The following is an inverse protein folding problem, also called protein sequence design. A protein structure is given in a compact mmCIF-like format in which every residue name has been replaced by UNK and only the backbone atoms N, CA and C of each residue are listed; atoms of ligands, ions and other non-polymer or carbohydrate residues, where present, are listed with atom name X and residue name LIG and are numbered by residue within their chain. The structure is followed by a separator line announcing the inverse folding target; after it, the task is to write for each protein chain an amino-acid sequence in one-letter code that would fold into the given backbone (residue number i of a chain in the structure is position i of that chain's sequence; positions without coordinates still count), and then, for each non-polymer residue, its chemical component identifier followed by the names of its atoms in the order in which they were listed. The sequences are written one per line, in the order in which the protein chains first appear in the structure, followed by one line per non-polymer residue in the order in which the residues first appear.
data_IF_330560648239
#
_entry.id   IF_330560648239
#
_cell.length_a   1.000
_cell.length_b   1.000
_cell.length_c   1.000
_cell.angle_alpha   90.00
_cell.angle_beta   90.00
_cell.angle_gamma   90.00
#
_symmetry.space_group_name_H-M   'P 1'
#
loop_
_entity.id
_entity.type
_entity.pdbx_description
1 polymer ?
#
# COMPACT_ATOMS: atom_id res chain seq x y z
N UNK A 1 -37.69 7.30 -16.98
CA UNK A 1 -36.26 6.59 -16.54
C UNK A 1 -35.31 7.61 -16.00
N UNK A 2 -34.80 7.64 -14.37
CA UNK A 2 -34.89 8.59 -13.80
C UNK A 2 -34.29 7.73 -12.26
N UNK A 3 -33.15 8.08 -12.12
CA UNK A 3 -32.70 7.86 -10.56
C UNK A 3 -31.25 8.08 -10.54
N UNK A 4 -30.96 9.46 -10.76
CA UNK A 4 -30.46 10.45 -9.62
C UNK A 4 -29.25 9.61 -8.52
N UNK A 5 -28.48 10.31 -8.55
CA UNK A 5 -27.36 10.53 -7.03
C UNK A 5 -27.11 12.28 -7.22
N UNK A 6 -27.29 12.71 -6.17
CA UNK A 6 -27.81 14.02 -5.87
C UNK A 6 -26.21 14.09 -5.00
N UNK A 7 -25.65 14.86 -5.50
CA UNK A 7 -24.18 16.03 -5.12
C UNK A 7 -25.04 17.35 -4.78
N UNK A 8 -24.48 17.51 -3.26
CA UNK A 8 -24.83 19.07 -2.92
C UNK A 8 -23.78 19.77 -3.55
N UNK A 9 -23.99 21.14 -4.18
CA UNK A 9 -22.99 22.02 -4.18
C UNK A 9 -21.79 21.98 -4.96
N UNK A 10 -21.03 22.09 -6.55
CA UNK A 10 -21.18 22.86 -7.17
C UNK A 10 -20.65 23.92 -7.11
N UNK A 11 -19.41 23.73 -7.63
CA UNK A 11 -18.94 25.40 -8.35
C UNK A 11 -17.43 24.87 -9.25
N UNK A 12 -17.82 24.70 -10.63
CA UNK A 12 -16.93 24.60 -11.53
C UNK A 12 -15.93 25.86 -11.52
N UNK A 13 -14.53 25.81 -11.48
CA UNK A 13 -13.67 26.78 -12.48
C UNK A 13 -12.28 25.62 -12.39
N UNK A 14 -11.71 26.01 -13.92
CA UNK A 14 -11.00 25.40 -14.85
C UNK A 14 -10.25 26.76 -14.98
N UNK A 15 -8.56 26.83 -14.79
CA UNK A 15 -8.06 27.64 -15.31
C UNK A 15 -6.44 27.64 -15.00
N UNK A 16 -5.41 27.31 -15.31
CA UNK A 16 -3.85 26.99 -15.25
C UNK A 16 -3.26 28.33 -16.36
N UNK A 17 -2.25 28.59 -16.46
CA UNK A 17 -1.04 28.10 -15.84
C UNK A 17 0.23 30.09 -15.37
N UNK A 18 1.02 29.71 -14.41
CA UNK A 18 2.37 30.61 -15.15
C UNK A 18 3.11 30.64 -13.78
N UNK A 19 4.28 30.12 -14.68
CA UNK A 19 5.75 30.61 -14.05
C UNK A 19 6.62 31.39 -13.00
N UNK A 20 6.97 30.94 -12.13
CA UNK A 20 8.80 31.59 -11.96
C UNK A 20 8.98 32.30 -10.39
N UNK A 21 9.57 31.61 -9.78
CA UNK A 21 9.72 32.37 -8.58
C UNK A 21 10.74 33.97 -8.61
N UNK A 22 11.09 34.57 -7.43
CA UNK A 22 12.66 35.25 -7.33
C UNK A 22 12.76 35.12 -4.95
N UNK A 23 13.59 34.65 -4.98
CA UNK A 23 13.92 35.12 -3.38
C UNK A 23 14.84 36.14 -3.28
N UNK A 24 14.87 37.38 -2.62
CA UNK A 24 15.32 37.50 -1.59
C UNK A 24 15.92 39.64 -1.49
N UNK A 25 15.93 39.78 0.19
CA UNK A 25 16.27 41.04 0.91
C UNK A 25 15.78 41.81 1.34
N UNK A 26 15.49 42.50 2.25
CA UNK A 26 14.84 42.81 2.90
C UNK A 26 13.77 44.45 3.52
N UNK A 27 13.25 44.46 4.17
CA UNK A 27 12.50 45.83 3.98
C UNK A 27 12.63 46.02 5.38
N UNK A 28 13.78 47.44 5.82
CA UNK A 28 13.72 47.95 6.88
C UNK A 28 13.25 49.10 7.42
N UNK A 29 12.19 49.07 8.73
CA UNK A 29 11.96 50.14 9.55
C UNK A 29 10.79 51.65 8.52
N UNK A 30 10.08 51.82 9.52
CA UNK A 30 9.26 52.62 9.73
C UNK A 30 7.79 52.81 8.78
N UNK A 31 7.57 52.25 7.98
CA UNK A 31 6.13 51.80 7.47
C UNK A 31 5.31 50.67 8.25
N UNK A 32 6.27 49.63 8.73
CA UNK A 32 5.28 48.60 9.50
C UNK A 32 4.91 49.34 10.73
N UNK A 33 5.01 50.05 11.68
CA UNK A 33 4.46 50.70 12.70
C UNK A 33 2.99 51.29 12.84
N UNK A 34 2.59 51.81 11.07
CA UNK A 34 1.37 52.71 11.35
C UNK A 34 0.21 51.56 10.75
N UNK A 35 0.68 51.08 9.92
CA UNK A 35 0.09 49.20 9.28
C UNK A 35 -0.96 48.89 10.93
N UNK A 36 0.51 48.60 11.40
CA UNK A 36 -0.32 48.03 12.61
C UNK A 36 -1.46 48.38 13.35
N UNK A 37 -1.62 49.58 13.67
CA UNK A 37 -2.32 50.33 14.48
C UNK A 37 -4.06 50.79 13.62
N UNK A 38 -3.73 50.50 12.19
CA UNK A 38 -5.00 50.68 11.09
C UNK A 38 -5.66 49.11 11.02
N UNK A 39 -4.57 47.78 11.39
CA UNK A 39 -5.74 46.72 11.30
C UNK A 39 -6.48 46.28 11.95
N UNK A 40 -5.90 46.97 13.47
CA UNK A 40 -6.18 46.32 14.74
C UNK A 40 -8.13 46.82 14.82
N UNK A 41 -8.56 47.68 13.70
CA UNK A 41 -10.58 48.09 13.91
C UNK A 41 -11.33 47.61 13.11
N UNK A 42 -10.73 46.33 11.89
CA UNK A 42 -11.14 45.71 11.20
C UNK A 42 -11.30 44.24 12.02
N UNK A 43 -13.09 43.95 12.48
CA UNK A 43 -12.88 42.52 12.80
C UNK A 43 -12.77 41.69 12.21
N UNK A 44 -11.14 41.41 12.43
CA UNK A 44 -11.08 39.63 12.34
C UNK A 44 -11.65 38.56 12.36
N UNK A 45 -13.11 38.63 11.75
CA UNK A 45 -13.40 37.49 11.07
C UNK A 45 -12.86 36.40 11.96
N UNK A 46 -12.72 35.00 12.45
CA UNK A 46 -11.92 33.90 12.75
C UNK A 46 -11.86 33.13 11.38
N UNK A 47 -10.82 33.30 10.74
CA UNK A 47 -10.99 32.15 9.46
C UNK A 47 -10.70 30.91 10.37
N UNK A 48 -12.13 29.98 10.25
CA UNK A 48 -11.56 28.71 10.17
C UNK A 48 -10.76 28.46 9.10
N UNK A 49 -9.49 27.96 9.87
CA UNK A 49 -9.02 27.11 9.31
C UNK A 49 -9.89 26.10 9.29
N UNK A 50 -10.63 25.49 8.65
CA UNK A 50 -11.13 24.02 8.03
C UNK A 50 -9.65 23.29 8.27
N UNK A 51 -9.71 22.57 9.53
CA UNK A 51 -9.09 21.15 9.66
C UNK A 51 -8.94 20.48 8.36
N UNK A 52 -8.25 20.60 7.48
CA UNK A 52 -8.51 18.99 6.59
C UNK A 52 -8.31 18.02 7.57
N UNK A 53 -9.69 17.12 7.55
CA UNK A 53 -10.02 16.16 8.73
C UNK A 53 -9.29 15.11 7.91
N UNK A 54 -7.99 14.97 7.83
CA UNK A 54 -7.67 13.61 7.06
C UNK A 54 -7.86 12.37 8.26
N UNK A 55 -8.61 11.65 7.56
CA UNK A 55 -8.78 10.39 8.41
C UNK A 55 -7.78 9.60 8.27
N UNK A 56 -7.49 9.12 9.47
CA UNK A 56 -6.16 7.72 9.96
C UNK A 56 -7.13 6.95 9.66
N UNK A 57 -6.73 5.76 9.04
CA UNK A 57 -6.78 4.40 8.47
C UNK A 57 -5.93 3.53 8.29
N UNK A 58 -6.50 2.11 8.89
CA UNK A 58 -5.57 1.25 8.98
C UNK A 58 -5.94 -0.02 8.25
N UNK A 59 -5.40 -0.65 6.87
CA UNK A 59 -5.45 -0.91 5.91
C UNK A 59 -5.45 -2.54 6.17
N UNK A 60 -6.46 -3.58 5.96
CA UNK A 60 -6.30 -5.11 6.39
C UNK A 60 -6.47 -6.00 5.55
N UNK A 61 -5.43 -6.64 4.07
CA UNK A 61 -6.18 -7.86 3.80
C UNK A 61 -6.80 -8.67 4.45
N UNK A 62 -7.13 -9.68 3.25
CA UNK A 62 -7.83 -11.11 3.53
C UNK A 62 -7.64 -12.38 3.88
N UNK A 63 -7.44 -13.01 2.61
CA UNK A 63 -6.82 -14.38 2.26
C UNK A 63 -5.54 -14.40 2.77
N UNK A 64 -4.46 -15.22 3.49
CA UNK A 64 -3.73 -15.25 4.75
C UNK A 64 -2.87 -14.12 5.23
N UNK A 65 -3.58 -13.47 5.51
CA UNK A 65 -3.49 -12.24 6.57
C UNK A 65 -5.15 -12.13 7.67
N UNK A 66 -6.10 -12.16 7.82
CA UNK A 66 -7.00 -11.70 8.53
C UNK A 66 -7.56 -13.30 8.44
N UNK A 67 -7.71 -14.23 7.37
CA UNK A 67 -8.05 -15.38 7.00
C UNK A 67 -7.22 -16.38 7.56
N UNK A 68 -6.74 -17.08 8.10
CA UNK A 68 -5.57 -18.17 8.51
C UNK A 68 -6.06 -18.95 7.20
N UNK A 69 -5.14 -18.69 5.79
CA UNK A 69 -4.90 -20.41 5.14
C UNK A 69 -4.18 -21.81 5.66
N UNK A 70 -3.61 -21.35 7.31
CA UNK A 70 -3.28 -22.64 7.46
C UNK A 70 -4.40 -23.96 7.22
N UNK A 71 -5.85 -24.36 7.29
CA UNK A 71 -6.30 -25.18 6.94
C UNK A 71 -7.20 -25.25 5.64
N UNK A 72 -6.21 -24.15 5.12
CA UNK A 72 -7.03 -24.01 3.44
C UNK A 72 -5.84 -24.44 2.40
N UNK A 73 -4.04 -24.10 2.98
CA UNK A 73 -3.20 -23.86 2.07
C UNK A 73 -3.45 -25.45 1.18
N UNK A 74 -3.22 -26.47 2.04
CA UNK A 74 -3.43 -28.16 1.45
C UNK A 74 -4.31 -28.16 1.01
N UNK A 75 -5.45 -27.87 0.94
CA UNK A 75 -6.54 -27.71 0.12
C UNK A 75 -6.33 -27.00 -1.71
N UNK A 76 -5.55 -25.65 -1.21
CA UNK A 76 -4.80 -24.75 -2.33
C UNK A 76 -4.02 -25.80 -2.99
N UNK A 77 -3.07 -26.22 -2.27
CA UNK A 77 -1.65 -27.20 -3.00
C UNK A 77 -2.29 -27.83 -3.85
N UNK A 78 -3.23 -28.81 -3.12
CA UNK A 78 -3.80 -30.17 -3.61
C UNK A 78 -4.96 -29.79 -4.94
N UNK A 79 -5.45 -28.81 -5.18
CA UNK A 79 -6.03 -28.26 -6.68
C UNK A 79 -7.38 -28.61 -5.66
N UNK A 80 -8.10 -28.69 -4.77
CA UNK A 80 -9.48 -28.99 -4.23
C UNK A 80 -10.00 -27.95 -4.52
N UNK A 81 -9.86 -26.87 -4.51
CA UNK A 81 -10.25 -25.59 -5.25
C UNK A 81 -10.19 -25.31 -6.72
N UNK A 82 -10.64 -26.50 -7.89
CA UNK A 82 -10.58 -26.80 -8.86
C UNK A 82 -11.21 -24.96 -9.58
N UNK A 83 -12.04 -24.56 -8.88
CA UNK A 83 -12.63 -23.23 -9.33
C UNK A 83 -12.79 -22.37 -8.23
N UNK A 84 -12.32 -20.77 -9.09
CA UNK A 84 -12.69 -19.69 -7.99
C UNK A 84 -13.96 -19.61 -7.20
N UNK A 85 -14.69 -19.76 -7.70
CA UNK A 85 -16.15 -19.84 -7.18
C UNK A 85 -16.01 -20.34 -6.24
N UNK A 86 -15.85 -21.88 -5.75
CA UNK A 86 -15.85 -22.74 -4.38
C UNK A 86 -14.76 -21.90 -3.94
N UNK A 87 -13.53 -21.34 -3.83
CA UNK A 87 -12.93 -20.62 -3.08
C UNK A 87 -13.43 -19.52 -2.62
N UNK A 88 -13.73 -18.60 -3.24
CA UNK A 88 -14.63 -17.50 -2.66
C UNK A 88 -15.88 -17.64 -1.99
N UNK A 89 -16.53 -18.58 -1.96
CA UNK A 89 -17.56 -18.78 -1.09
C UNK A 89 -17.02 -19.53 0.24
N UNK A 90 -15.89 -20.53 0.09
CA UNK A 90 -15.64 -20.71 1.54
C UNK A 90 -14.94 -20.11 2.53
N UNK A 91 -14.61 -18.48 2.22
CA UNK A 91 -14.27 -17.80 3.40
C UNK A 91 -15.35 -17.65 4.92
N UNK A 92 -16.29 -17.92 4.11
CA UNK A 92 -17.69 -17.75 4.91
C UNK A 92 -17.14 -18.59 6.70
N UNK A 93 -16.11 -19.86 6.17
CA UNK A 93 -16.03 -20.84 6.71
C UNK A 93 -14.28 -20.91 7.17
N UNK A 94 -13.73 -19.73 7.05
CA UNK A 94 -12.92 -19.70 6.95
C UNK A 94 -11.96 -19.39 8.70
N UNK A 95 -10.67 -20.15 8.86
CA UNK A 95 -10.14 -19.47 10.39
C UNK A 95 -9.81 -18.56 10.25
N UNK A 96 -10.42 -17.84 10.79
CA UNK A 96 -9.38 -16.35 11.87
C UNK A 96 -8.69 -16.03 12.34
N UNK A 97 -7.22 -15.38 11.73
CA UNK A 97 -6.30 -15.12 12.40
C UNK A 97 -6.62 -14.18 13.45
N UNK A 98 -7.07 -15.08 14.69
CA UNK A 98 -7.86 -14.05 16.20
C UNK A 98 -6.48 -12.91 16.26
N UNK A 99 -4.99 -13.80 16.13
CA UNK A 99 -3.63 -12.70 16.79
C UNK A 99 -3.65 -10.91 16.08
N UNK A 100 -3.82 -11.45 14.23
CA UNK A 100 -3.71 -10.14 13.63
C UNK A 100 -5.32 -9.07 13.73
N UNK A 101 -6.60 -9.79 14.08
CA UNK A 101 -7.53 -9.52 14.57
C UNK A 101 -7.78 -8.31 15.65
N UNK A 102 -7.00 -8.75 16.33
CA UNK A 102 -6.93 -8.40 18.08
C UNK A 102 -5.50 -7.08 18.14
N UNK A 103 -4.57 -7.42 16.81
CA UNK A 103 -3.45 -6.26 16.89
C UNK A 103 -4.21 -5.00 16.45
N UNK A 104 -4.84 -5.62 15.22
CA UNK A 104 -5.73 -4.56 14.32
C UNK A 104 -6.66 -3.51 15.24
N UNK A 105 -7.69 -4.59 16.12
CA UNK A 105 -7.91 -3.71 17.38
C UNK A 105 -7.35 -2.80 18.46
N UNK A 106 -6.27 -3.37 18.52
CA UNK A 106 -5.41 -2.38 19.32
C UNK A 106 -4.93 -1.69 18.93
N UNK A 107 -4.32 -1.37 17.40
CA UNK A 107 -3.64 0.12 16.53
C UNK A 107 -5.14 0.84 16.63
N UNK A 108 -6.11 0.27 16.39
CA UNK A 108 -7.60 1.39 16.11
C UNK A 108 -7.55 2.03 17.45
N UNK A 109 -7.77 1.23 18.74
CA UNK A 109 -7.72 1.91 19.56
C UNK A 109 -6.89 3.11 20.25
N UNK A 110 -5.51 2.41 19.74
CA UNK A 110 -4.55 3.71 20.43
C UNK A 110 -4.60 4.70 19.33
N UNK A 111 -4.92 4.55 18.14
CA UNK A 111 -4.49 5.78 16.97
C UNK A 111 -5.65 6.83 17.22
N UNK A 112 -6.92 5.75 17.24
CA UNK A 112 -8.00 6.05 16.54
C UNK A 112 -8.47 6.16 15.03
N UNK A 113 -7.34 5.73 14.55
CA UNK A 113 -7.65 4.95 12.98
C UNK A 113 -8.83 3.97 12.78
N UNK A 114 -9.25 4.59 11.95
CA UNK A 114 -10.61 3.95 11.57
C UNK A 114 -10.26 2.48 10.39
N UNK A 115 -10.36 1.15 10.50
CA UNK A 115 -9.83 0.28 9.67
C UNK A 115 -10.90 0.36 8.61
N UNK A 116 -9.68 -0.05 7.15
CA UNK A 116 -10.18 -0.12 6.01
C UNK A 116 -10.04 -1.60 5.60
N UNK A 117 -10.83 -2.60 4.89
CA UNK A 117 -10.61 -3.75 4.17
C UNK A 117 -9.92 -3.64 2.75
N UNK A 118 -8.99 -4.14 1.84
CA UNK A 118 -8.68 -3.96 0.96
C UNK A 118 -7.98 -5.44 0.42
N UNK A 119 -8.75 -6.22 -0.73
CA UNK A 119 -8.52 -7.50 -0.64
C UNK A 119 -8.75 -7.86 -2.12
N UNK A 120 -8.10 -9.00 -2.55
CA UNK A 120 -8.32 -9.15 -4.39
C UNK A 120 -9.20 -10.21 -4.73
N UNK A 121 -10.33 -10.49 -3.28
CA UNK A 121 -11.25 -11.36 -3.55
C UNK A 121 -12.29 -10.87 -4.85
N UNK A 122 -13.20 -11.67 -5.64
CA UNK A 122 -13.90 -11.02 -5.98
C UNK A 122 -15.56 -10.67 -5.34
N UNK A 123 -16.28 -9.35 -6.06
CA UNK A 123 -16.57 -8.62 -4.94
C UNK A 123 -18.02 -9.09 -5.25
N UNK A 124 -18.30 -10.09 -5.89
CA UNK A 124 -19.55 -10.94 -6.53
C UNK A 124 -20.22 -11.38 -4.76
N UNK A 125 -19.07 -11.99 -3.92
CA UNK A 125 -19.09 -12.96 -2.96
C UNK A 125 -19.15 -11.91 -1.62
N UNK A 126 -19.45 -10.21 -1.74
CA UNK A 126 -19.44 -9.56 -0.20
C UNK A 126 -20.12 -10.54 0.49
N UNK A 127 -21.55 -10.95 0.24
CA UNK A 127 -22.13 -11.58 1.61
C UNK A 127 -21.31 -12.50 2.29
N UNK A 128 -20.64 -13.46 1.48
CA UNK A 128 -19.50 -14.34 2.66
C UNK A 128 -18.68 -13.24 3.09
N UNK A 129 -17.98 -12.96 2.33
CA UNK A 129 -16.29 -11.62 2.88
C UNK A 129 -16.91 -11.03 4.03
N UNK A 130 -18.53 -10.39 4.59
CA UNK A 130 -18.91 -9.28 5.30
C UNK A 130 -19.47 -10.56 6.64
N UNK A 131 -19.80 -11.77 6.33
CA UNK A 131 -20.18 -12.36 7.04
C UNK A 131 -18.69 -12.76 8.06
N UNK A 132 -17.62 -13.15 7.25
CA UNK A 132 -16.03 -13.61 7.68
C UNK A 132 -15.49 -12.40 8.77
N UNK A 133 -15.60 -11.13 7.90
CA UNK A 133 -15.42 -9.96 8.66
C UNK A 133 -15.97 -10.12 10.10
N UNK A 134 -17.42 -9.79 10.38
CA UNK A 134 -18.50 -10.23 11.25
C UNK A 134 -17.81 -10.92 12.40
N UNK A 135 -17.06 -11.97 11.83
CA UNK A 135 -17.01 -12.86 12.84
C UNK A 135 -15.41 -12.90 13.42
N UNK A 136 -14.43 -12.20 12.21
CA UNK A 136 -13.39 -11.87 12.90
C UNK A 136 -13.50 -10.73 14.14
N UNK A 137 -14.79 -10.05 13.82
CA UNK A 137 -14.86 -8.59 15.27
C UNK A 137 -14.20 -7.50 14.99
N UNK A 138 -13.60 -7.14 13.58
CA UNK A 138 -13.75 -5.90 13.05
C UNK A 138 -15.38 -4.84 12.47
N UNK A 139 -15.13 -4.39 12.39
CA UNK A 139 -16.36 -2.94 11.58
C UNK A 139 -15.59 -2.46 11.11
N UNK A 140 -15.32 -2.71 9.55
CA UNK A 140 -14.53 -1.60 8.66
C UNK A 140 -14.92 -0.25 8.24
N UNK A 141 -14.69 0.91 7.94
CA UNK A 141 -15.56 1.90 7.43
C UNK A 141 -16.14 1.59 6.09
N UNK A 142 -14.73 0.86 5.01
CA UNK A 142 -14.67 0.30 4.07
C UNK A 142 -14.15 -1.17 3.85
N UNK A 143 -15.16 -1.85 3.06
CA UNK A 143 -14.72 -2.97 2.15
C UNK A 143 -14.72 -2.52 1.20
N UNK A 144 -13.07 -2.50 0.20
CA UNK A 144 -12.95 -2.76 -1.11
C UNK A 144 -12.78 -4.20 -1.45
N UNK A 145 -13.37 -4.69 -2.47
CA UNK A 145 -13.00 -6.13 -3.11
C UNK A 145 -13.20 -5.74 -4.63
N UNK A 146 -12.44 -6.56 -4.92
CA UNK A 146 -12.17 -6.50 -7.28
C UNK A 146 -13.67 -6.57 -7.36
N UNK A 147 -13.45 -5.68 -8.33
CA UNK A 147 -14.70 -5.76 -9.15
C UNK A 147 -14.52 -7.46 -9.85
N UNK A 148 -16.08 -7.43 -10.08
CA UNK A 148 -16.40 -9.23 -10.73
C UNK A 148 -15.87 -9.60 -11.84
N UNK A 149 -14.98 -10.05 -11.73
CA UNK A 149 -14.57 -10.96 -13.31
C UNK A 149 -13.27 -9.43 -13.82
N UNK A 150 -13.13 -9.21 -12.37
CA UNK A 150 -11.40 -8.16 -12.94
C UNK A 150 -10.01 -9.32 -13.43
N UNK A 151 -9.87 -9.32 -14.68
CA UNK A 151 -8.37 -9.83 -14.48
C UNK A 151 -7.43 -9.00 -14.07
N UNK A 152 -7.45 -7.91 -13.39
CA UNK A 152 -6.26 -6.72 -13.33
C UNK A 152 -5.67 -7.98 -12.48
N UNK A 153 -3.86 -7.21 -12.11
CA UNK A 153 -3.26 -8.03 -11.19
C UNK A 153 -3.89 -7.78 -9.56
N UNK A 154 -3.61 -8.47 -8.74
CA UNK A 154 -4.04 -7.43 -7.26
C UNK A 154 -3.17 -6.62 -6.89
N UNK A 155 -1.97 -6.80 -6.63
CA UNK A 155 -0.93 -5.73 -6.61
C UNK A 155 -1.42 -4.21 -7.22
N UNK A 156 -1.92 -3.80 -8.57
CA UNK A 156 -2.19 -3.01 -9.26
C UNK A 156 -3.32 -2.20 -9.30
N UNK A 157 -4.84 -3.57 -8.69
CA UNK A 157 -5.77 -2.77 -8.22
C UNK A 157 -5.60 -2.40 -6.20
N UNK A 158 -5.19 -2.93 -5.96
CA UNK A 158 -4.66 -2.69 -4.50
C UNK A 158 -4.38 -1.33 -4.24
N UNK A 159 -2.78 -0.96 -5.41
CA UNK A 159 -2.62 0.47 -5.51
C UNK A 159 -3.39 1.73 -6.31
N UNK A 160 -4.38 1.48 -7.24
CA UNK A 160 -5.58 2.24 -7.25
C UNK A 160 -6.42 2.43 -6.04
N UNK A 161 -6.91 1.17 -5.26
CA UNK A 161 -7.60 1.77 -4.13
C UNK A 161 -7.03 2.82 -3.12
N UNK A 162 -5.86 2.64 -2.93
CA UNK A 162 -4.57 3.27 -2.14
C UNK A 162 -4.98 4.91 -2.58
N UNK A 163 -4.61 4.81 -4.00
CA UNK A 163 -4.16 6.33 -4.65
C UNK A 163 -5.78 7.03 -4.63
N UNK A 164 -7.03 6.29 -4.70
CA UNK A 164 -8.39 6.71 -4.23
C UNK A 164 -8.43 7.31 -3.15
N UNK A 165 -8.07 6.10 -1.97
CA UNK A 165 -8.48 6.66 -0.47
C UNK A 165 -8.00 7.66 -0.09
N UNK A 166 -6.28 8.04 -1.28
CA UNK A 166 -5.51 9.07 -0.56
C UNK A 166 -6.03 10.70 -1.49
N UNK A 167 -6.38 10.21 -2.50
CA UNK A 167 -7.00 11.32 -2.98
C UNK A 167 -8.46 11.90 -2.34
N UNK A 168 -9.12 10.98 -1.81
CA UNK A 168 -10.10 11.22 -0.67
C UNK A 168 -9.88 12.03 1.04
N UNK A 169 -8.68 12.13 0.79
CA UNK A 169 -7.98 13.25 1.87
C UNK A 169 -7.61 11.99 2.81
N UNK A 170 -7.69 10.58 2.65
CA UNK A 170 -7.66 9.74 4.14
C UNK A 170 -6.00 9.36 4.18
N UNK A 171 -5.20 9.06 5.23
CA UNK A 171 -4.19 8.45 5.06
C UNK A 171 -3.75 6.86 5.85
N UNK A 172 -3.19 6.18 5.11
CA UNK A 172 -3.17 5.06 5.46
C UNK A 172 -1.72 4.70 6.62
N UNK A 173 -1.97 4.34 7.35
CA UNK A 173 -0.94 4.85 8.89
C UNK A 173 -0.38 3.15 9.17
N UNK A 174 -1.00 2.18 8.83
CA UNK A 174 -0.47 0.49 8.94
C UNK A 174 -0.90 -0.06 7.97
N UNK A 175 -0.61 -1.00 7.57
CA UNK A 175 -1.08 -2.25 6.65
C UNK A 175 -1.00 -3.59 7.36
N UNK A 176 -1.94 -3.96 7.24
CA UNK A 176 -1.72 -5.77 7.55
C UNK A 176 -1.78 -6.57 6.13
N UNK A 177 -0.89 -7.17 5.66
CA UNK A 177 -0.79 -8.08 4.38
C UNK A 177 -0.07 -9.16 4.24
N UNK A 178 -0.29 -9.78 3.61
CA UNK A 178 0.74 -11.26 3.06
C UNK A 178 1.35 -11.23 1.98
N UNK A 179 0.79 -11.18 0.81
CA UNK A 179 1.84 -11.34 -0.47
C UNK A 179 2.05 -9.86 -1.21
N UNK A 180 0.73 -9.09 -0.69
CA UNK A 180 1.15 -7.53 -1.76
C UNK A 180 1.30 -6.57 -0.97
N UNK A 181 2.44 -6.69 0.24
CA UNK A 181 2.77 -5.86 1.42
C UNK A 181 3.72 -4.57 0.84
N UNK A 182 4.53 -4.68 -0.28
CA UNK A 182 5.69 -3.80 -1.19
C UNK A 182 4.21 -2.73 -1.52
N UNK A 183 3.34 -2.57 -2.09
CA UNK A 183 2.18 -1.80 -2.65
C UNK A 183 2.19 -0.94 -1.54
N UNK A 184 2.14 -1.08 0.06
CA UNK A 184 2.11 -0.31 1.29
C UNK A 184 3.73 0.57 1.00
N UNK A 185 4.48 -0.40 1.47
CA UNK A 185 5.73 -0.01 1.46
C UNK A 185 6.34 0.92 0.56
N UNK A 186 6.37 0.77 -0.32
CA UNK A 186 6.78 1.60 -1.39
C UNK A 186 6.26 3.26 -1.48
N UNK A 187 5.11 3.36 -0.30
CA UNK A 187 4.41 4.57 -0.01
C UNK A 187 4.98 5.40 1.25
N UNK A 188 5.72 4.31 1.76
CA UNK A 188 6.28 4.79 2.89
C UNK A 188 5.20 4.33 3.96
N UNK A 189 4.07 3.52 3.67
CA UNK A 189 3.54 2.66 4.97
C UNK A 189 3.89 1.40 5.65
N UNK A 190 4.33 1.59 6.94
CA UNK A 190 4.40 0.50 7.91
C UNK A 190 3.49 -0.74 7.52
N UNK A 191 4.15 -1.62 7.52
CA UNK A 191 3.47 -3.02 7.21
C UNK A 191 3.81 -4.11 8.25
N UNK A 192 2.61 -4.82 8.98
CA UNK A 192 2.50 -6.30 9.67
C UNK A 192 2.47 -7.15 8.51
N UNK A 193 3.78 -8.19 8.06
CA UNK A 193 4.12 -8.70 7.37
C UNK A 193 3.20 -9.97 7.78
N UNK A 194 2.27 -10.62 7.20
CA UNK A 194 1.80 -11.95 7.87
C UNK A 194 2.71 -13.11 6.70
N UNK A 195 3.85 -13.63 6.77
CA UNK A 195 4.69 -14.11 6.69
C UNK A 195 4.63 -16.04 6.74
N UNK A 196 3.88 -16.38 5.26
CA UNK A 196 3.52 -17.87 5.35
C UNK A 196 4.87 -18.55 5.46
N UNK A 197 5.53 -19.48 6.81
CA UNK A 197 6.57 -20.06 6.78
C UNK A 197 6.38 -21.41 6.66
N UNK A 198 7.45 -22.29 5.99
CA UNK A 198 6.79 -23.55 5.67
C UNK A 198 8.25 -24.45 6.90
N UNK A 199 7.55 -25.03 8.00
CA UNK A 199 8.80 -25.84 8.59
C UNK A 199 9.65 -26.95 8.33
N UNK A 200 10.49 -27.31 9.62
CA UNK A 200 11.15 -28.55 8.78
C UNK A 200 10.80 -29.70 8.59
N UNK A 201 8.99 -30.23 8.95
CA UNK A 201 8.32 -31.02 9.06
C UNK A 201 7.53 -31.07 7.91
N UNK A 202 7.32 -29.79 7.56
CA UNK A 202 6.53 -29.24 6.04
C UNK A 202 5.51 -28.84 6.65
N UNK A 203 5.06 -28.69 7.98
CA UNK A 203 3.64 -27.97 8.09
C UNK A 203 3.97 -26.06 8.03
N UNK A 204 2.49 -25.11 7.60
CA UNK A 204 2.32 -24.17 7.43
C UNK A 204 2.29 -23.55 8.50
N UNK A 205 3.19 -22.52 8.96
CA UNK A 205 2.69 -21.31 10.17
C UNK A 205 2.84 -20.13 9.58
N UNK A 206 2.48 -18.98 10.05
CA UNK A 206 2.27 -17.88 9.99
C UNK A 206 3.07 -17.23 10.87
N UNK A 207 4.01 -15.98 10.58
CA UNK A 207 4.67 -15.27 11.32
C UNK A 207 4.28 -13.71 10.85
N UNK A 208 4.00 -13.27 11.83
CA UNK A 208 3.86 -11.57 11.68
C UNK A 208 4.99 -10.86 12.08
N UNK A 209 5.65 -10.19 11.01
CA UNK A 209 6.73 -9.63 10.91
C UNK A 209 6.74 -8.26 10.93
N UNK A 210 7.00 -6.90 11.71
CA UNK A 210 6.39 -5.90 11.65
C UNK A 210 7.56 -5.04 10.53
N UNK A 211 7.42 -4.50 9.84
CA UNK A 211 8.05 -3.80 8.63
C UNK A 211 8.08 -2.46 8.52
N UNK A 212 9.23 -1.70 9.03
CA UNK A 212 9.48 -0.16 8.96
C UNK A 212 10.16 -0.23 7.56
N UNK A 213 8.80 0.44 6.93
CA UNK A 213 9.12 1.14 5.01
C UNK A 213 10.91 1.88 4.84
N UNK A 214 11.30 2.90 6.29
CA UNK A 214 12.51 3.03 5.62
C UNK A 214 13.72 2.43 5.96
N UNK A 215 13.73 1.23 6.64
CA UNK A 215 14.58 -0.01 6.89
C UNK A 215 14.52 -0.54 5.16
N UNK A 216 13.09 -1.14 5.35
CA UNK A 216 13.24 -1.73 3.96
C UNK A 216 13.07 -1.08 2.51
N UNK A 217 13.64 0.39 2.76
CA UNK A 217 13.81 1.30 1.25
C UNK A 217 15.15 1.17 0.91
N UNK A 218 15.94 1.39 2.46
CA UNK A 218 17.42 1.01 2.32
C UNK A 218 17.79 -0.51 1.80
N UNK A 219 16.99 -1.10 2.24
CA UNK A 219 17.34 -2.70 2.01
C UNK A 219 17.46 -2.67 0.42
N UNK A 220 15.99 -2.02 -0.29
CA UNK A 220 15.91 -2.09 -1.32
C UNK A 220 16.91 -1.86 -2.37
N UNK A 221 17.40 -0.69 -2.19
CA UNK A 221 18.43 0.28 -2.90
C UNK A 221 19.86 -0.47 -2.78
N UNK A 222 20.31 -0.88 -1.48
CA UNK A 222 21.36 -1.85 -1.56
C UNK A 222 21.70 -2.78 -2.19
N UNK A 223 20.18 -3.88 -2.37
CA UNK A 223 19.90 -5.17 -3.18
C UNK A 223 20.27 -4.78 -4.99
N UNK A 224 19.93 -3.31 -5.20
CA UNK A 224 19.72 -2.71 -6.58
C UNK A 224 21.42 -2.58 -6.49
N UNK A 225 22.20 -1.66 -6.26
CA UNK A 225 23.33 -1.68 -5.94
C UNK A 225 24.39 -2.61 -5.90
N UNK A 226 23.85 -3.75 -5.72
CA UNK A 226 24.41 -5.07 -4.92
C UNK A 226 24.59 -5.64 -6.92
N UNK A 227 22.87 -6.00 -7.34
CA UNK A 227 22.84 -6.43 -8.89
C UNK A 227 23.72 -5.86 -9.31
N UNK A 228 23.89 -4.57 -9.70
CA UNK A 228 24.24 -3.31 -10.57
C UNK A 228 26.31 -3.27 -10.78
N UNK A 229 26.28 -3.85 -9.12
CA UNK A 229 27.80 -4.32 -8.77
C UNK A 229 28.06 -5.99 -9.80
N UNK A 230 27.30 -6.89 -9.29
CA UNK A 230 27.16 -8.11 -9.73
C UNK A 230 27.10 -8.29 -11.83
N UNK A 231 26.52 -7.84 -12.16
CA UNK A 231 26.28 -6.88 -13.73
C UNK A 231 27.27 -6.28 -14.42
N UNK A 232 28.24 -5.37 -13.62
CA UNK A 232 29.10 -4.99 -14.26
C UNK A 232 30.33 -6.23 -14.03
N UNK A 233 30.74 -6.75 -12.95
CA UNK A 233 31.63 -7.83 -12.97
C UNK A 233 31.16 -8.91 -13.94
N UNK A 234 30.47 -9.15 -14.18
CA UNK A 234 29.83 -10.14 -15.01
C UNK A 234 30.47 -9.88 -16.89
N UNK A 235 30.08 -8.57 -16.57
CA UNK A 235 30.17 -7.52 -18.12
C UNK A 235 31.83 -7.56 -18.58
N UNK A 236 32.45 -7.15 -17.29
CA UNK A 236 33.97 -7.32 -17.23
C UNK A 236 34.56 -8.30 -17.50
N UNK A 237 34.26 -9.58 -17.05
CA UNK A 237 34.87 -11.33 -16.84
C UNK A 237 34.49 -11.46 -18.50
N UNK A 238 33.47 -11.27 -19.06
CA UNK A 238 32.97 -11.47 -20.49
C UNK A 238 34.19 -10.47 -21.79
N UNK A 239 34.16 -9.22 -21.22
CA UNK A 239 35.20 -8.37 -21.91
C UNK A 239 36.90 -9.24 -21.60
N UNK A 240 37.43 -9.48 -20.90
CA UNK A 240 38.32 -10.39 -20.52
C UNK A 240 38.39 -11.67 -21.10
N UNK A 241 37.38 -12.23 -21.14
CA UNK A 241 37.60 -13.84 -21.79
C UNK A 241 37.88 -13.50 -23.49
N UNK A 242 37.12 -12.57 -24.00
CA UNK A 242 36.76 -12.12 -25.35
C UNK A 242 38.43 -11.66 -26.15
N UNK A 243 39.03 -10.93 -24.86
CA UNK A 243 40.48 -10.45 -24.92
C UNK A 243 41.86 -11.54 -25.12
N UNK A 244 41.53 -12.65 -24.18
CA UNK A 244 42.23 -13.73 -24.00
C UNK A 244 42.06 -14.65 -25.24
N UNK A 245 40.55 -14.78 -25.73
CA UNK A 245 40.30 -15.79 -26.84
C UNK A 245 41.29 -15.13 -28.13
N UNK A 246 41.07 -13.40 -28.34
CA UNK A 246 41.33 -12.89 -29.67
C UNK A 246 43.24 -12.87 -29.31
N UNK A 247 43.79 -13.17 -28.62
CA UNK A 247 45.48 -12.86 -27.94
C UNK A 247 45.41 -14.60 -28.64
N UNK A 248 44.96 -15.54 -27.79
CA UNK A 248 45.19 -16.71 -28.60
C UNK A 248 45.02 -16.86 -30.04
N UNK A 249 44.35 -16.25 -30.60
CA UNK A 249 43.46 -16.27 -31.96
C UNK A 249 45.00 -16.12 -32.55
N UNK A 250 45.39 -14.77 -32.25
CA UNK A 250 46.85 -14.19 -32.79
C UNK A 250 47.97 -14.56 -32.64
N UNK A 251 48.14 -15.23 -31.75
CA UNK A 251 49.25 -16.17 -31.35
C UNK A 251 49.25 -17.33 -32.29
N UNK A 252 48.26 -18.10 -32.64
CA UNK A 252 48.48 -19.33 -32.70
C UNK A 252 48.10 -18.79 -35.08
N UNK A 253 48.03 -18.20 -35.25
CA UNK A 253 48.33 -16.75 -36.80
C UNK A 253 49.46 -16.65 -36.97
N UNK A 254 50.13 -16.61 -36.29
CA UNK A 254 51.94 -15.98 -36.05
C UNK A 254 52.72 -17.02 -36.16
N UNK A 255 52.07 -17.95 -35.90
CA UNK A 255 53.04 -19.76 -35.72
C UNK A 255 52.89 -20.36 -36.74
#
# INVERSE_FOLDING_TARGET
MIGHYFTKIGYSRKTTPFHRGVFDTPITSHTARELFRRALTRRILPVRIESETYMDLIAVDIDGTLASNRDQMDKYLTGFFASNRRFFKAIRNATVNVEIADRVREIAADTGAEVVVITGRDGTYMKELNQFIARAGLEPKHVFAKPGNDGSNSPAWKDSVIESLIADGNRIIHAFEDTDHEVYLRRGIPVTWVAPIRDYIGEWHYESIDIDPVAWAAEQREKEAARERQKRRLAEGVLAHQKAEAKERQANVAA
#
